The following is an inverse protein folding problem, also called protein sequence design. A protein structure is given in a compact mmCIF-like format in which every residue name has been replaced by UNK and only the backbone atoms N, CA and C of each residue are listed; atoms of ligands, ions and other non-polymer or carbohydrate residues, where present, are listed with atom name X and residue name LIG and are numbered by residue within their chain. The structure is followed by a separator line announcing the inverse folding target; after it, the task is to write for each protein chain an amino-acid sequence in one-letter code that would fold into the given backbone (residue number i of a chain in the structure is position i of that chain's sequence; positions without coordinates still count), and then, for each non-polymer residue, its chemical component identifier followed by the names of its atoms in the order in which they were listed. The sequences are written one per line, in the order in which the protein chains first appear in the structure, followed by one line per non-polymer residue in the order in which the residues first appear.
data_IF_224065967094
#
_entry.id   IF_224065967094
#
_cell.length_a   1.000
_cell.length_b   1.000
_cell.length_c   1.000
_cell.angle_alpha   90.00
_cell.angle_beta   90.00
_cell.angle_gamma   90.00
#
_symmetry.space_group_name_H-M   'P 1'
#
loop_
_entity.id
_entity.type
_entity.pdbx_description
1 polymer ?
#
# COMPACT_ATOMS: atom_id res chain seq x y z
N UNK A 1 -57.03 -39.84 -5.50
CA UNK A 1 -56.05 -40.05 -6.60
C UNK A 1 -55.83 -38.11 -7.17
N UNK A 2 -54.76 -37.38 -6.76
CA UNK A 2 -52.90 -37.68 -6.55
C UNK A 2 -52.73 -36.71 -5.97
N UNK A 3 -51.88 -36.15 -5.35
CA UNK A 3 -51.06 -35.45 -4.52
C UNK A 3 -50.03 -34.72 -6.20
N UNK A 4 -49.77 -33.26 -6.25
CA UNK A 4 -48.72 -32.59 -6.45
C UNK A 4 -47.60 -32.49 -5.63
N UNK A 5 -46.51 -33.78 -6.14
CA UNK A 5 -44.80 -32.94 -5.03
C UNK A 5 -44.33 -31.66 -6.34
N UNK A 6 -43.23 -31.75 -6.26
CA UNK A 6 -42.31 -30.99 -4.62
C UNK A 6 -41.87 -29.99 -5.52
N UNK A 7 -41.50 -28.75 -3.95
CA UNK A 7 -40.92 -27.86 -3.90
C UNK A 7 -39.85 -27.24 -4.93
N UNK A 8 -39.95 -26.33 -5.79
CA UNK A 8 -39.09 -25.64 -6.29
C UNK A 8 -37.56 -25.36 -5.16
N UNK A 9 -36.60 -26.23 -6.10
CA UNK A 9 -35.36 -25.58 -5.04
C UNK A 9 -34.86 -24.58 -5.60
N UNK A 10 -34.54 -23.67 -4.90
CA UNK A 10 -34.17 -22.76 -5.34
C UNK A 10 -32.51 -22.52 -5.11
N UNK A 11 -31.79 -22.32 -6.01
CA UNK A 11 -30.49 -22.20 -6.66
C UNK A 11 -29.62 -21.82 -4.70
N UNK A 12 -29.28 -22.81 -4.18
CA UNK A 12 -28.15 -22.44 -3.27
C UNK A 12 -27.11 -22.17 -3.80
N UNK A 13 -26.84 -20.82 -3.09
CA UNK A 13 -25.36 -20.32 -3.43
C UNK A 13 -24.48 -21.42 -3.43
N UNK A 14 -23.47 -22.03 -4.25
CA UNK A 14 -22.85 -23.16 -3.63
C UNK A 14 -21.57 -22.87 -3.38
N UNK A 15 -20.86 -22.92 -2.13
CA UNK A 15 -20.31 -22.55 -1.20
C UNK A 15 -18.77 -22.16 -1.45
N UNK A 16 -18.65 -21.19 -0.63
CA UNK A 16 -16.77 -20.51 -0.91
C UNK A 16 -15.99 -21.79 -1.04
N UNK A 17 -15.95 -21.74 -2.12
CA UNK A 17 -14.61 -22.42 -2.68
C UNK A 17 -13.31 -22.61 -1.94
N UNK A 18 -13.31 -23.60 -1.00
CA UNK A 18 -11.69 -23.52 -0.44
C UNK A 18 -11.45 -24.51 -1.80
N UNK A 19 -9.68 -23.59 -1.98
CA UNK A 19 -9.30 -24.29 -2.74
C UNK A 19 -8.75 -25.82 -2.45
N UNK A 20 -8.41 -26.78 -2.94
CA UNK A 20 -7.71 -27.81 -2.44
C UNK A 20 -6.72 -27.89 -2.62
N UNK A 21 -5.76 -28.40 -1.64
CA UNK A 21 -4.55 -28.17 -1.78
C UNK A 21 -3.94 -29.05 -2.86
N UNK A 22 -2.97 -28.72 -3.91
CA UNK A 22 -2.11 -28.89 -4.37
C UNK A 22 -2.01 -27.96 -5.48
N UNK A 23 -1.57 -28.32 -7.22
CA UNK A 23 -0.95 -27.27 -8.01
C UNK A 23 -1.54 -26.34 -8.56
N UNK A 24 -3.24 -26.30 -7.92
CA UNK A 24 -3.65 -24.65 -8.58
C UNK A 24 -3.82 -24.15 -7.25
N UNK A 25 -3.93 -24.54 -6.20
CA UNK A 25 -3.80 -23.93 -5.01
C UNK A 25 -1.83 -23.11 -5.02
N UNK A 26 -0.83 -23.65 -5.44
CA UNK A 26 0.25 -22.97 -5.88
C UNK A 26 0.82 -22.18 -6.38
N UNK A 27 -0.32 -22.59 -8.03
CA UNK A 27 -0.23 -21.67 -8.92
C UNK A 27 -0.93 -19.77 -8.29
N UNK A 28 -1.97 -20.09 -7.61
CA UNK A 28 -2.93 -19.23 -6.45
C UNK A 28 -1.87 -18.59 -5.89
N UNK A 29 -1.47 -18.95 -4.67
CA UNK A 29 0.10 -18.82 -4.00
C UNK A 29 0.70 -18.21 -4.48
N UNK A 30 1.80 -18.52 -6.23
CA UNK A 30 2.59 -17.72 -6.59
C UNK A 30 2.00 -16.51 -6.87
N UNK A 31 1.05 -16.61 -7.65
CA UNK A 31 0.42 -15.31 -8.20
C UNK A 31 0.07 -13.92 -7.13
N UNK A 32 -0.39 -14.77 -5.96
CA UNK A 32 -0.49 -13.83 -4.76
C UNK A 32 1.10 -13.10 -3.89
N UNK A 33 2.43 -14.03 -4.46
CA UNK A 33 3.57 -13.41 -4.15
C UNK A 33 3.81 -12.69 -4.71
N UNK A 34 4.07 -12.34 -6.33
CA UNK A 34 4.22 -11.95 -7.10
C UNK A 34 3.59 -10.28 -7.17
N UNK A 35 2.11 -10.59 -6.83
CA UNK A 35 1.58 -9.33 -6.47
C UNK A 35 2.04 -8.25 -5.18
N UNK A 36 2.53 -8.99 -4.18
CA UNK A 36 2.87 -8.72 -2.84
C UNK A 36 4.55 -8.46 -3.28
N UNK A 37 5.28 -9.02 -3.99
CA UNK A 37 6.68 -8.45 -4.59
C UNK A 37 6.87 -6.86 -5.23
N UNK A 38 5.93 -6.69 -6.25
CA UNK A 38 5.52 -5.50 -6.57
C UNK A 38 5.30 -4.71 -5.62
N UNK A 39 5.08 -4.56 -4.46
CA UNK A 39 5.28 -3.62 -2.90
C UNK A 39 5.86 -3.56 -2.29
N UNK A 40 6.57 -4.82 -2.05
CA UNK A 40 7.82 -5.22 -1.27
C UNK A 40 9.05 -3.76 -0.84
N UNK A 41 9.41 -3.09 -1.99
CA UNK A 41 10.36 -2.19 -1.48
C UNK A 41 9.51 -1.00 -0.53
N UNK A 42 8.05 -0.80 -0.66
CA UNK A 42 7.58 0.22 0.18
C UNK A 42 7.09 -0.53 1.40
N UNK A 43 6.93 -1.20 1.43
CA UNK A 43 6.70 -2.02 2.79
C UNK A 43 8.43 -2.03 3.35
N UNK A 44 9.59 -2.37 2.63
CA UNK A 44 11.21 -2.24 3.38
C UNK A 44 11.63 -0.77 4.21
N UNK A 45 10.76 0.10 3.68
CA UNK A 45 10.57 1.58 4.11
C UNK A 45 10.91 1.62 5.50
N UNK A 46 9.42 0.64 6.13
CA UNK A 46 9.24 0.53 7.00
C UNK A 46 9.82 -0.10 8.27
N UNK A 47 10.35 -1.27 7.42
CA UNK A 47 11.68 -1.62 8.36
C UNK A 47 12.91 -1.31 8.55
N UNK A 48 13.33 -0.78 7.16
CA UNK A 48 14.76 -0.05 7.09
C UNK A 48 14.82 1.36 8.19
N UNK A 49 13.53 2.42 8.51
CA UNK A 49 13.44 2.97 9.44
C UNK A 49 14.01 2.95 10.91
N UNK A 50 13.96 1.62 11.58
CA UNK A 50 14.15 1.42 12.54
C UNK A 50 16.21 1.43 12.53
N UNK A 51 16.92 1.78 11.42
CA UNK A 51 17.77 2.24 11.17
C UNK A 51 18.56 3.82 11.06
N UNK A 52 17.64 4.70 11.18
CA UNK A 52 17.43 5.70 10.99
C UNK A 52 17.85 6.40 12.31
N UNK A 53 18.74 7.09 12.62
CA UNK A 53 19.10 7.90 13.97
C UNK A 53 18.27 8.63 14.43
N UNK A 54 17.40 8.29 15.38
CA UNK A 54 16.10 8.99 15.69
C UNK A 54 14.93 8.32 16.31
N UNK A 55 13.94 8.90 16.68
CA UNK A 55 12.48 8.06 16.90
C UNK A 55 10.94 8.23 15.65
N UNK A 56 11.44 7.40 14.64
CA UNK A 56 11.08 7.70 13.73
C UNK A 56 9.62 6.26 13.64
N UNK A 57 9.24 5.93 15.12
CA UNK A 57 8.65 4.76 15.23
C UNK A 57 6.89 5.60 14.80
N UNK A 58 6.81 7.16 14.45
CA UNK A 58 5.36 7.53 14.61
C UNK A 58 5.02 7.41 13.29
N UNK A 59 5.93 7.53 11.91
CA UNK A 59 5.77 8.02 10.41
C UNK A 59 5.63 6.41 10.04
N UNK A 60 4.54 6.42 9.68
CA UNK A 60 4.22 4.94 8.21
C UNK A 60 5.21 5.32 6.98
N UNK A 61 5.62 5.03 6.76
CA UNK A 61 6.99 5.23 5.51
C UNK A 61 6.57 5.08 4.67
N UNK A 62 5.94 3.77 3.93
CA UNK A 62 4.93 3.39 2.96
C UNK A 62 4.05 4.28 2.94
N UNK A 63 3.42 4.71 3.67
CA UNK A 63 2.32 5.68 3.47
C UNK A 63 2.89 7.32 2.98
N UNK A 64 4.23 7.71 3.35
CA UNK A 64 4.70 8.63 2.82
C UNK A 64 4.66 8.67 1.58
N UNK A 65 5.55 7.18 1.19
CA UNK A 65 5.82 7.07 -0.49
C UNK A 65 4.75 6.77 -1.07
N UNK A 66 3.87 6.86 -0.94
CA UNK A 66 2.46 6.37 -1.42
C UNK A 66 1.73 7.85 -1.80
N UNK A 67 1.99 8.75 -0.63
CA UNK A 67 1.62 9.92 -1.23
C UNK A 67 2.53 10.62 -2.03
N UNK A 68 3.68 10.50 -1.70
CA UNK A 68 4.65 10.93 -2.72
C UNK A 68 4.54 10.71 -4.03
N UNK A 69 4.13 8.87 -4.47
CA UNK A 69 3.80 8.66 -5.71
C UNK A 69 2.74 9.12 -5.85
N UNK A 70 1.53 9.15 -5.41
CA UNK A 70 0.06 9.99 -5.74
C UNK A 70 0.98 12.14 -6.09
N UNK A 71 1.55 12.26 -5.44
CA UNK A 71 1.86 13.56 -6.07
C UNK A 71 3.06 13.90 -7.36
N UNK A 72 3.71 12.64 -7.36
CA UNK A 72 4.62 12.80 -8.79
C UNK A 72 3.77 12.35 -9.98
N UNK A 73 2.68 11.61 -9.87
CA UNK A 73 2.00 11.35 -10.38
C UNK A 73 0.57 12.29 -10.97
N UNK A 74 0.82 13.05 -10.19
CA UNK A 74 -0.46 14.05 -9.94
C UNK A 74 0.29 15.43 -10.87
N UNK A 75 1.94 15.43 -10.99
CA UNK A 75 2.58 16.66 -11.06
C UNK A 75 3.37 16.23 -12.30
N UNK A 76 3.14 15.06 -12.57
CA UNK A 76 4.33 15.08 -13.83
C UNK A 76 3.61 15.33 -15.04
N UNK A 77 4.15 16.44 -15.97
CA UNK A 77 4.13 16.76 -17.14
C UNK A 77 5.48 16.21 -17.46
N UNK A 78 4.84 15.00 -18.75
CA UNK A 78 5.67 14.53 -19.28
C UNK A 78 6.96 14.96 -19.80
N UNK A 79 7.22 16.45 -19.99
CA UNK A 79 8.43 16.96 -20.60
C UNK A 79 9.22 17.66 -19.37
N UNK A 80 8.61 17.46 -18.26
CA UNK A 80 9.90 18.26 -17.23
C UNK A 80 10.04 17.16 -15.68
N UNK A 81 8.86 16.73 -15.65
CA UNK A 81 9.06 16.01 -14.44
C UNK A 81 8.65 16.32 -13.21
N UNK A 82 8.47 16.00 -12.15
CA UNK A 82 7.85 16.50 -10.80
C UNK A 82 9.53 17.04 -10.33
N UNK A 83 9.44 18.64 -9.70
CA UNK A 83 10.65 18.87 -9.05
C UNK A 83 10.71 18.59 -7.64
N UNK A 84 11.78 17.85 -7.04
CA UNK A 84 12.22 17.35 -5.47
C UNK A 84 11.76 17.97 -4.78
N UNK A 85 11.89 19.38 -5.05
CA UNK A 85 11.35 20.26 -3.70
C UNK A 85 10.38 20.84 -4.22
N UNK A 86 8.94 20.86 -4.65
CA UNK A 86 8.42 20.86 -4.93
C UNK A 86 7.66 19.62 -4.47
N UNK A 87 7.72 18.20 -4.43
CA UNK A 87 7.51 17.19 -3.31
C UNK A 87 7.21 17.12 -2.57
N UNK A 88 8.69 17.63 -1.82
CA UNK A 88 8.75 17.61 -0.72
C UNK A 88 7.80 19.09 0.29
N UNK A 89 7.95 19.94 -0.76
CA UNK A 89 6.68 21.22 0.54
C UNK A 89 5.38 20.70 0.03
N UNK A 90 5.02 19.87 -0.73
CA UNK A 90 3.36 19.06 -0.81
C UNK A 90 3.14 18.00 -0.01
N UNK A 91 4.34 17.62 0.39
CA UNK A 91 3.90 15.68 0.89
C UNK A 91 4.04 16.38 2.95
N UNK A 92 4.97 17.27 2.51
CA UNK A 92 5.20 17.98 4.50
C UNK A 92 3.49 17.96 5.27
N UNK A 93 2.57 18.68 5.03
CA UNK A 93 1.18 18.71 5.62
C UNK A 93 1.01 17.19 5.80
N UNK A 94 1.51 16.27 4.68
CA UNK A 94 0.22 15.17 5.75
C UNK A 94 1.13 14.18 6.22
N UNK A 95 3.01 14.33 6.04
CA UNK A 95 3.51 14.21 7.06
C UNK A 95 3.31 14.31 8.33
N UNK A 96 3.23 15.17 8.53
CA UNK A 96 3.26 16.61 9.82
C UNK A 96 1.88 15.66 10.35
N UNK A 97 0.99 15.56 9.49
CA UNK A 97 -0.16 14.74 10.53
C UNK A 97 -0.13 13.19 11.00
N UNK A 98 0.73 13.06 10.39
CA UNK A 98 1.33 11.60 10.92
C UNK A 98 1.68 11.92 12.43
N UNK A 99 2.56 13.02 12.76
CA UNK A 99 3.20 13.74 14.18
C UNK A 99 3.34 14.83 14.64
N UNK A 100 1.74 15.05 14.97
CA UNK A 100 1.91 16.52 14.83
C UNK A 100 2.78 17.33 15.69
N UNK A 101 3.29 16.26 16.53
CA UNK A 101 4.22 16.98 17.75
C UNK A 101 5.53 16.96 18.03
N UNK A 102 6.10 16.78 16.35
CA UNK A 102 7.72 16.47 15.75
C UNK A 102 7.75 18.08 15.16
N UNK A 103 9.38 18.37 15.12
CA UNK A 103 10.17 19.25 14.66
C UNK A 103 9.36 19.31 13.12
N UNK A 104 9.25 20.29 12.45
CA UNK A 104 8.86 20.35 11.64
C UNK A 104 10.86 20.35 10.08
N UNK A 105 11.10 20.09 10.69
CA UNK A 105 12.84 19.82 10.49
C UNK A 105 12.83 18.07 10.31
N UNK A 106 11.76 17.82 11.33
CA UNK A 106 11.84 16.30 11.37
C UNK A 106 11.41 15.43 9.88
N UNK A 107 9.53 16.26 10.04
CA UNK A 107 9.03 16.19 8.87
C UNK A 107 9.96 15.94 7.41
N UNK A 108 10.83 17.01 7.29
CA UNK A 108 11.41 17.43 6.30
C UNK A 108 12.05 16.14 6.09
N UNK A 109 13.46 15.68 7.07
CA UNK A 109 13.94 14.62 6.88
C UNK A 109 13.40 13.58 6.43
N UNK A 110 12.17 13.33 6.89
CA UNK A 110 11.22 11.99 6.66
C UNK A 110 11.10 11.95 5.39
N UNK A 111 10.60 13.29 4.72
CA UNK A 111 10.34 13.39 3.36
C UNK A 111 11.56 13.24 2.22
N UNK A 112 12.52 13.31 2.49
CA UNK A 112 13.38 13.43 1.81
C UNK A 112 13.94 12.15 1.88
N UNK A 113 14.17 11.55 2.78
CA UNK A 113 14.69 10.11 3.03
C UNK A 113 13.71 8.95 2.05
N UNK A 114 12.31 9.40 2.38
CA UNK A 114 11.28 8.50 1.76
C UNK A 114 11.52 8.74 -0.11
N UNK A 115 12.13 10.51 -0.51
CA UNK A 115 12.25 10.06 -2.18
C UNK A 115 13.80 9.93 -2.63
N UNK A 116 14.59 9.83 -1.50
CA UNK A 116 15.98 8.54 -1.96
C UNK A 116 15.84 7.29 -1.61
N UNK A 117 14.68 6.90 -1.55
CA UNK A 117 15.08 5.44 -1.27
C UNK A 117 13.61 4.37 -2.10
#
# INVERSE_FOLDING_TARGET
MTFPAPGATAPQPAGTHRPAPGPAADEGLARRLRALACTAPLHDLDARKANLAGEYGGYAMAEVALAVIDLVTLHMDFDTGADHEEIVARVLPRIAAQAPGRPAAEHERVARWVLEN
#
